data_IF_019634856476
#
_entry.id   IF_019634856476
#
_cell.length_a   1.000
_cell.length_b   1.000
_cell.length_c   1.000
_cell.angle_alpha   90.00
_cell.angle_beta   90.00
_cell.angle_gamma   90.00
#
_symmetry.space_group_name_H-M   'P 1'
#
loop_
_entity.id
_entity.type
_entity.pdbx_description
1 polymer ?
#
# COMPACT_ATOMS: atom_id res chain seq x y z
N UNK A 1 -40.02 -0.10 -11.14
CA UNK A 1 -39.07 0.24 -9.78
C UNK A 1 -38.19 -1.07 -10.59
N UNK A 2 -37.34 -0.64 -11.15
CA UNK A 2 -36.31 -1.40 -11.37
C UNK A 2 -35.87 -2.41 -10.10
N UNK A 3 -36.26 -3.58 -10.06
CA UNK A 3 -35.86 -4.38 -8.88
C UNK A 3 -34.14 -4.67 -8.61
N UNK A 4 -34.16 -3.41 -7.35
CA UNK A 4 -32.54 -3.75 -7.19
C UNK A 4 -31.95 -5.42 -7.23
N UNK A 5 -32.80 -5.74 -7.25
CA UNK A 5 -32.53 -7.73 -7.29
C UNK A 5 -31.71 -7.86 -8.91
N UNK A 6 -32.54 -7.49 -9.72
CA UNK A 6 -31.88 -7.12 -11.24
C UNK A 6 -30.64 -6.28 -10.94
N UNK A 7 -30.71 -5.18 -10.72
CA UNK A 7 -29.03 -4.81 -11.10
C UNK A 7 -27.90 -5.39 -9.81
N UNK A 8 -28.37 -5.78 -9.15
CA UNK A 8 -27.54 -6.79 -8.41
C UNK A 8 -27.03 -7.86 -9.45
N UNK A 9 -27.69 -8.37 -9.97
CA UNK A 9 -27.11 -9.99 -10.76
C UNK A 9 -26.64 -9.24 -12.36
N UNK A 10 -27.11 -8.01 -12.22
CA UNK A 10 -26.35 -7.80 -14.02
C UNK A 10 -24.92 -7.02 -13.62
N UNK A 11 -24.53 -6.25 -12.31
CA UNK A 11 -23.39 -5.98 -11.69
C UNK A 11 -22.59 -7.22 -11.51
N UNK A 12 -22.59 -8.55 -11.06
CA UNK A 12 -22.21 -8.97 -11.07
C UNK A 12 -21.81 -9.81 -12.03
N UNK A 13 -22.48 -10.22 -12.78
CA UNK A 13 -22.23 -10.41 -14.57
C UNK A 13 -21.20 -9.43 -15.30
N UNK A 14 -20.93 -8.23 -14.73
CA UNK A 14 -20.10 -7.11 -15.73
C UNK A 14 -18.62 -7.40 -14.82
N UNK A 15 -18.52 -7.62 -13.53
CA UNK A 15 -17.55 -7.89 -12.57
C UNK A 15 -16.95 -9.46 -13.04
N UNK A 16 -17.32 -10.54 -13.24
CA UNK A 16 -17.38 -11.80 -14.21
C UNK A 16 -16.46 -11.28 -15.39
N UNK A 17 -16.85 -10.68 -15.93
CA UNK A 17 -15.85 -9.78 -17.28
C UNK A 17 -14.77 -9.65 -17.20
N UNK A 18 -14.58 -8.81 -15.70
CA UNK A 18 -13.03 -7.92 -15.42
C UNK A 18 -11.83 -8.66 -15.07
N UNK A 19 -10.74 -8.74 -16.19
CA UNK A 19 -9.82 -9.58 -15.51
C UNK A 19 -9.31 -9.55 -14.44
N UNK A 20 -8.75 -10.05 -13.36
CA UNK A 20 -8.30 -10.31 -11.81
C UNK A 20 -7.43 -10.46 -12.29
N UNK A 21 -5.78 -10.20 -12.09
CA UNK A 21 -4.72 -10.60 -12.17
C UNK A 21 -4.57 -12.06 -11.08
N UNK A 22 -3.81 -12.63 -11.71
CA UNK A 22 -3.32 -14.07 -10.93
C UNK A 22 -3.13 -13.71 -9.25
N UNK A 23 -3.85 -14.98 -8.94
CA UNK A 23 -3.14 -14.91 -7.34
C UNK A 23 -1.68 -14.68 -6.86
N UNK A 24 -0.91 -15.32 -7.97
CA UNK A 24 0.76 -15.47 -7.47
C UNK A 24 1.00 -14.14 -7.87
N UNK A 25 0.83 -12.84 -8.88
CA UNK A 25 0.49 -11.82 -9.19
C UNK A 25 0.34 -10.51 -8.07
N UNK A 26 -0.86 -11.15 -7.44
CA UNK A 26 -0.96 -10.48 -6.30
C UNK A 26 -0.42 -9.93 -5.06
N UNK A 27 -0.12 -11.52 -4.79
CA UNK A 27 1.15 -11.91 -3.92
C UNK A 27 2.59 -11.11 -4.27
N UNK A 28 2.64 -11.06 -5.32
CA UNK A 28 4.57 -10.81 -5.49
C UNK A 28 4.58 -9.19 -5.68
N UNK A 29 3.20 -8.42 -5.88
CA UNK A 29 3.15 -7.00 -5.47
C UNK A 29 2.82 -6.50 -4.41
N UNK A 30 2.30 -7.61 -3.63
CA UNK A 30 2.01 -6.85 -2.22
C UNK A 30 3.33 -6.83 -1.63
N UNK A 31 4.23 -8.15 -1.83
CA UNK A 31 5.60 -8.06 -1.36
C UNK A 31 6.28 -7.15 -1.63
N UNK A 32 6.61 -6.71 -3.01
CA UNK A 32 7.36 -5.62 -3.41
C UNK A 32 7.05 -4.35 -2.32
N UNK A 33 5.35 -4.13 -2.00
CA UNK A 33 5.25 -2.90 -2.19
C UNK A 33 5.92 -2.98 -0.45
N UNK A 34 5.27 -4.20 0.21
CA UNK A 34 6.16 -4.24 2.07
C UNK A 34 7.67 -4.03 2.03
N UNK A 35 8.17 -4.34 1.02
CA UNK A 35 9.62 -4.04 0.78
C UNK A 35 10.42 -2.43 0.91
N UNK A 36 9.46 -2.09 -0.52
CA UNK A 36 9.30 -0.44 -0.36
C UNK A 36 8.67 0.47 0.91
N UNK A 37 8.01 0.30 1.30
CA UNK A 37 7.34 0.81 2.76
C UNK A 37 8.63 0.61 3.92
N UNK A 38 9.17 -0.89 4.05
CA UNK A 38 9.84 -1.18 5.17
C UNK A 38 11.45 0.06 4.87
N UNK A 39 11.54 -0.41 3.32
CA UNK A 39 12.83 0.35 3.32
C UNK A 39 12.39 1.85 3.64
N UNK A 40 11.69 2.52 2.51
CA UNK A 40 11.69 4.13 3.11
C UNK A 40 11.20 4.54 4.54
N UNK A 41 10.69 3.48 5.44
CA UNK A 41 10.75 3.74 6.93
C UNK A 41 11.49 3.90 7.46
N UNK A 42 12.77 2.46 7.27
CA UNK A 42 14.11 2.56 7.63
C UNK A 42 14.88 3.98 7.16
N UNK A 43 14.67 4.58 5.81
CA UNK A 43 15.38 5.58 5.36
C UNK A 43 15.55 6.73 6.41
N UNK A 44 13.45 7.21 6.60
CA UNK A 44 13.24 8.28 7.67
C UNK A 44 13.56 7.95 8.55
N UNK A 45 13.37 6.63 9.00
CA UNK A 45 13.93 7.15 10.76
C UNK A 45 15.23 6.87 10.59
N UNK A 46 15.78 6.67 10.29
CA UNK A 46 17.17 6.74 9.91
C UNK A 46 17.91 8.18 9.99
N UNK A 47 17.39 9.15 9.36
CA UNK A 47 17.14 10.82 9.15
C UNK A 47 16.61 10.81 10.18
N UNK A 48 15.72 10.98 10.93
CA UNK A 48 15.09 11.44 11.69
C UNK A 48 16.16 10.92 13.21
N UNK A 49 16.65 9.95 13.32
CA UNK A 49 17.38 9.64 14.50
C UNK A 49 19.32 10.49 14.22
N UNK A 50 19.49 10.32 12.82
CA UNK A 50 21.16 11.56 12.57
C UNK A 50 20.46 12.65 13.00
N UNK A 51 19.54 13.46 12.67
CA UNK A 51 19.02 14.36 12.91
C UNK A 51 19.20 14.97 14.56
N UNK A 52 18.49 14.12 15.08
CA UNK A 52 18.51 14.67 16.27
C UNK A 52 19.63 14.64 17.05
N UNK A 53 20.24 13.42 16.40
CA UNK A 53 21.78 13.77 17.32
C UNK A 53 22.73 15.49 16.44
N UNK A 54 22.55 15.07 15.61
CA UNK A 54 23.17 16.82 14.75
C UNK A 54 22.82 17.87 15.93
N UNK A 55 21.58 18.06 15.88
CA UNK A 55 21.06 18.70 16.64
C UNK A 55 20.74 18.69 18.32
N UNK A 56 21.10 17.91 19.20
CA UNK A 56 21.40 18.04 20.25
C UNK A 56 22.90 18.13 20.50
N UNK A 57 23.65 17.85 19.17
CA UNK A 57 24.94 17.92 19.40
C UNK A 57 25.34 19.76 19.24
N UNK A 58 24.76 20.10 18.68
CA UNK A 58 24.40 21.42 18.39
C UNK A 58 23.40 22.39 19.61
N UNK A 59 22.52 22.20 20.08
CA UNK A 59 22.01 22.83 20.92
C UNK A 59 22.84 22.75 22.52
N UNK A 60 23.35 21.21 22.62
CA UNK A 60 23.66 21.16 23.97
C UNK A 60 24.97 21.46 24.17
N UNK A 61 25.22 22.70 23.44
CA UNK A 61 26.69 23.16 23.59
C UNK A 61 26.47 24.46 23.56
#
# INVERSE_FOLDING_TARGET
>A
MKNILSYLSEVRLELSKVTWPKRSEVIKLTLIVFIISAALGAYTGALDYAFTKLLELIISK
#
